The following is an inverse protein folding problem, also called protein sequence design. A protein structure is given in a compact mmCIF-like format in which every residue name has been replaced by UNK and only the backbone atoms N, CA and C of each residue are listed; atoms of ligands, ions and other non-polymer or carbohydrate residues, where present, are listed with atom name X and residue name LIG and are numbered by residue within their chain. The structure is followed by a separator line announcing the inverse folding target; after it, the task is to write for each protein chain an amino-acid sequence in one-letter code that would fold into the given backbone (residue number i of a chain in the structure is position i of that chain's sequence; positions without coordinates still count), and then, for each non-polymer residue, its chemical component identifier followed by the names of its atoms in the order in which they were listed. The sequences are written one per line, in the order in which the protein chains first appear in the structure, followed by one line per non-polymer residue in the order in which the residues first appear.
data_IF_991913865421
#
_entry.id   IF_991913865421
#
_cell.length_a   1.000
_cell.length_b   1.000
_cell.length_c   1.000
_cell.angle_alpha   90.00
_cell.angle_beta   90.00
_cell.angle_gamma   90.00
#
_symmetry.space_group_name_H-M   'P 1'
#
loop_
_entity.id
_entity.type
_entity.pdbx_description
1 polymer ?
#
# COMPACT_ATOMS: atom_id res chain seq x y z
N UNK A 1 -32.48 -43.34 -20.80
CA UNK A 1 -31.70 -42.50 -21.71
C UNK A 1 -32.21 -40.74 -20.89
N UNK A 2 -30.97 -40.05 -21.15
CA UNK A 2 -31.12 -38.53 -20.03
C UNK A 2 -31.02 -37.39 -20.82
N UNK A 3 -31.48 -36.56 -21.23
CA UNK A 3 -31.37 -35.01 -21.13
C UNK A 3 -30.82 -34.42 -20.04
N UNK A 4 -29.84 -33.44 -19.91
CA UNK A 4 -29.42 -32.50 -18.61
C UNK A 4 -30.49 -31.57 -18.72
N UNK A 5 -30.40 -30.65 -18.03
CA UNK A 5 -30.33 -29.39 -17.64
C UNK A 5 -30.05 -28.89 -15.94
N UNK A 6 -29.10 -28.65 -15.50
CA UNK A 6 -28.77 -28.22 -13.96
C UNK A 6 -28.93 -26.58 -14.36
N UNK A 7 -29.95 -25.76 -13.38
CA UNK A 7 -29.96 -24.78 -12.91
C UNK A 7 -29.17 -24.35 -11.95
N UNK A 8 -28.15 -23.69 -12.04
CA UNK A 8 -27.66 -23.09 -10.75
C UNK A 8 -27.68 -21.04 -10.71
N UNK A 9 -28.75 -21.00 -9.70
CA UNK A 9 -28.37 -19.72 -9.05
C UNK A 9 -28.93 -19.64 -7.82
N UNK A 10 -28.09 -19.60 -6.65
CA UNK A 10 -28.63 -18.74 -5.42
C UNK A 10 -27.35 -18.72 -4.36
N UNK A 11 -26.35 -18.18 -4.43
CA UNK A 11 -25.46 -17.85 -3.63
C UNK A 11 -25.72 -16.79 -3.33
N UNK A 12 -26.14 -16.46 -1.99
CA UNK A 12 -26.38 -15.41 -1.01
C UNK A 12 -25.00 -14.69 -1.31
N UNK A 13 -24.58 -13.88 -1.55
CA UNK A 13 -23.94 -12.84 -0.91
C UNK A 13 -24.11 -12.16 0.46
N UNK A 14 -23.68 -12.93 1.19
CA UNK A 14 -23.81 -12.63 2.80
C UNK A 14 -22.78 -11.39 3.02
N UNK A 15 -22.95 -9.95 3.54
CA UNK A 15 -21.56 -9.23 3.47
C UNK A 15 -20.99 -9.66 4.68
N UNK A 16 -19.82 -10.16 4.74
CA UNK A 16 -18.93 -9.73 5.87
C UNK A 16 -19.25 -8.74 6.71
N UNK A 17 -20.17 -9.79 8.12
CA UNK A 17 -20.44 -8.53 9.36
C UNK A 17 -18.59 -8.31 10.13
N UNK A 18 -18.61 -7.37 10.03
CA UNK A 18 -17.42 -7.03 10.82
C UNK A 18 -16.24 -7.35 10.53
N UNK A 19 -15.59 -7.10 9.75
CA UNK A 19 -14.03 -6.82 9.44
C UNK A 19 -13.23 -6.61 10.73
N UNK A 20 -13.01 -7.00 11.36
CA UNK A 20 -11.55 -6.44 12.48
C UNK A 20 -10.43 -5.39 11.48
N UNK A 21 -10.57 -3.97 11.91
CA UNK A 21 -9.67 -3.20 11.25
C UNK A 21 -8.28 -4.21 10.92
N UNK A 22 -7.83 -4.16 9.62
CA UNK A 22 -7.33 -5.11 8.75
C UNK A 22 -5.26 -4.16 9.42
N UNK A 23 -4.86 -4.93 9.85
CA UNK A 23 -3.71 -4.62 10.34
C UNK A 23 -2.87 -4.29 9.18
N UNK A 24 -2.50 -3.19 8.65
CA UNK A 24 -1.56 -2.77 7.44
C UNK A 24 -0.35 -2.78 8.15
N UNK A 25 -0.03 -2.98 9.61
CA UNK A 25 1.27 -2.59 9.79
C UNK A 25 1.73 -4.01 10.45
N UNK A 26 2.97 -4.45 9.95
CA UNK A 26 4.16 -5.56 10.84
C UNK A 26 4.60 -4.80 12.37
N UNK A 27 4.11 -4.68 12.87
CA UNK A 27 4.35 -4.10 15.05
C UNK A 27 5.53 -5.27 15.19
N UNK A 28 5.32 -6.48 15.33
CA UNK A 28 6.02 -7.45 15.58
C UNK A 28 7.42 -7.00 14.70
N UNK A 29 7.62 -6.96 13.75
CA UNK A 29 8.83 -6.38 13.19
C UNK A 29 9.56 -5.24 13.61
N UNK A 30 8.47 -4.36 13.56
CA UNK A 30 9.08 -2.55 14.13
C UNK A 30 9.75 -3.29 15.77
N UNK A 31 9.24 -3.88 16.43
CA UNK A 31 9.34 -4.27 17.98
C UNK A 31 10.83 -4.99 17.72
N UNK A 32 10.87 -5.51 17.20
CA UNK A 32 12.11 -6.65 16.59
C UNK A 32 13.61 -5.59 16.63
N UNK A 33 13.53 -4.55 15.19
CA UNK A 33 14.22 -3.47 14.61
C UNK A 33 14.47 -2.49 15.84
N UNK A 34 13.89 -2.12 16.72
CA UNK A 34 14.12 -0.95 17.61
C UNK A 34 14.32 -1.80 19.01
N UNK A 35 14.29 -3.04 18.59
CA UNK A 35 14.69 -3.91 20.15
C UNK A 35 13.84 -3.31 21.43
N UNK A 36 13.03 -3.65 20.66
CA UNK A 36 11.81 -3.18 22.34
C UNK A 36 11.70 -1.49 22.67
N UNK A 37 12.83 -0.60 22.06
CA UNK A 37 12.57 0.95 22.68
C UNK A 37 11.78 1.54 21.70
N UNK A 38 10.82 2.10 22.56
CA UNK A 38 9.43 2.57 22.35
C UNK A 38 10.06 4.30 21.65
N UNK A 39 10.88 4.90 22.34
CA UNK A 39 11.46 6.02 21.94
C UNK A 39 12.20 5.72 20.35
N UNK A 40 12.58 4.70 20.24
CA UNK A 40 13.22 4.21 19.25
C UNK A 40 12.37 3.99 17.99
N UNK A 41 11.57 3.46 18.51
CA UNK A 41 10.38 3.08 17.38
C UNK A 41 9.56 4.19 17.16
N UNK A 42 9.24 5.08 17.75
CA UNK A 42 8.77 6.74 17.36
C UNK A 42 9.44 7.05 16.51
N UNK A 43 10.77 7.71 16.75
CA UNK A 43 11.27 8.11 15.94
C UNK A 43 11.38 7.48 14.70
N UNK A 44 11.68 6.66 14.61
CA UNK A 44 11.93 5.49 12.88
C UNK A 44 10.54 5.44 12.26
N UNK A 45 9.24 5.71 13.13
CA UNK A 45 8.10 5.71 12.43
C UNK A 45 7.62 7.32 12.44
N UNK A 46 8.22 8.43 12.66
CA UNK A 46 7.95 9.69 12.25
C UNK A 46 8.89 9.84 10.92
N UNK A 47 10.42 9.79 11.34
CA UNK A 47 10.98 10.21 9.80
C UNK A 47 10.51 9.43 8.75
N UNK A 48 10.24 8.36 8.77
CA UNK A 48 9.35 7.11 7.60
C UNK A 48 7.78 8.00 7.14
N UNK A 49 7.24 8.12 7.87
CA UNK A 49 6.25 8.89 7.53
C UNK A 49 5.75 10.15 7.11
N UNK A 50 7.47 11.32 7.62
CA UNK A 50 7.49 12.44 7.00
C UNK A 50 8.19 11.86 5.20
N UNK A 51 9.14 11.39 5.20
CA UNK A 51 9.61 11.12 3.83
C UNK A 51 8.88 10.35 2.98
N UNK A 52 7.69 9.36 3.66
CA UNK A 52 6.96 8.84 2.54
C UNK A 52 5.76 9.87 2.42
N UNK A 53 5.15 11.05 3.00
CA UNK A 53 4.57 11.83 2.67
C UNK A 53 5.20 12.78 1.47
N UNK A 54 6.58 13.41 1.82
CA UNK A 54 7.06 14.02 0.58
C UNK A 54 6.99 13.71 -0.41
N UNK A 55 7.45 11.96 -0.42
CA UNK A 55 7.68 11.10 -2.06
C UNK A 55 6.21 10.97 -2.62
N UNK A 56 5.46 10.90 -1.35
CA UNK A 56 4.09 11.02 -2.10
C UNK A 56 3.56 12.46 -2.79
N UNK A 57 3.91 13.54 -2.14
CA UNK A 57 3.57 15.01 -2.87
C UNK A 57 3.96 14.94 -4.53
N UNK A 58 5.73 14.20 -4.40
CA UNK A 58 6.52 14.76 -5.54
C UNK A 58 5.99 13.06 -6.70
N UNK A 59 5.42 11.96 -6.19
CA UNK A 59 4.73 11.30 -6.98
C UNK A 59 3.36 11.82 -7.81
N UNK A 60 2.91 12.64 -6.93
CA UNK A 60 1.56 13.43 -7.51
C UNK A 60 1.90 14.47 -8.54
N UNK A 61 3.28 15.01 -8.49
CA UNK A 61 3.85 16.17 -9.49
C UNK A 61 3.86 15.44 -10.79
N UNK A 62 4.81 14.32 -10.35
CA UNK A 62 5.46 13.33 -11.37
C UNK A 62 4.43 12.70 -11.89
N UNK A 63 3.01 12.27 -11.49
CA UNK A 63 1.65 12.30 -12.60
C UNK A 63 0.98 13.31 -13.44
N UNK A 64 1.12 14.50 -12.66
CA UNK A 64 0.28 15.47 -13.39
C UNK A 64 1.30 15.64 -14.74
N UNK A 65 2.43 15.86 -14.52
CA UNK A 65 4.14 16.08 -15.75
C UNK A 65 3.77 14.88 -16.45
N UNK A 66 3.43 13.36 -16.30
CA UNK A 66 3.34 12.26 -16.83
C UNK A 66 4.73 11.49 -16.48
N UNK A 67 5.78 12.01 -16.26
CA UNK A 67 6.99 11.87 -15.71
C UNK A 67 7.37 10.18 -14.97
N UNK A 68 7.12 9.65 -16.43
CA UNK A 68 7.35 8.12 -15.94
C UNK A 68 8.12 8.20 -14.91
N UNK A 69 9.43 8.43 -15.47
CA UNK A 69 10.74 7.81 -14.56
C UNK A 69 11.24 8.62 -13.77
N UNK A 70 10.86 9.39 -13.32
CA UNK A 70 10.25 10.42 -11.60
C UNK A 70 9.02 9.50 -11.13
N UNK A 71 8.56 8.67 -11.69
CA UNK A 71 6.78 8.16 -11.10
C UNK A 71 7.91 6.31 -10.32
N UNK A 72 8.52 6.04 -11.29
CA UNK A 72 9.46 4.60 -11.46
C UNK A 72 10.10 4.59 -10.35
N UNK A 73 11.27 5.95 -10.18
CA UNK A 73 12.03 6.14 -9.13
C UNK A 73 11.29 6.33 -7.58
N UNK A 74 9.93 6.80 -7.57
CA UNK A 74 9.55 6.71 -6.41
C UNK A 74 9.44 5.77 -5.92
N UNK A 75 8.53 5.21 -6.94
CA UNK A 75 7.94 3.63 -6.62
C UNK A 75 9.03 3.05 -6.24
N UNK A 76 9.76 2.64 -6.37
CA UNK A 76 11.60 1.70 -5.49
C UNK A 76 11.68 2.15 -4.26
N UNK A 77 12.02 3.50 -4.30
CA UNK A 77 12.27 4.10 -2.82
C UNK A 77 11.18 3.72 -1.93
N UNK A 78 9.84 4.02 -2.29
CA UNK A 78 8.87 3.72 -1.13
C UNK A 78 8.89 2.16 -1.11
N UNK A 79 8.70 1.50 -1.80
CA UNK A 79 8.87 0.14 -1.90
C UNK A 79 10.04 -0.32 -0.93
N UNK A 80 11.10 -0.07 -0.50
CA UNK A 80 11.80 0.09 0.45
C UNK A 80 11.57 0.51 1.83
N UNK A 81 11.16 1.99 2.02
CA UNK A 81 10.59 2.53 3.05
C UNK A 81 9.36 1.63 3.50
N UNK A 82 8.29 1.27 3.29
CA UNK A 82 7.12 0.56 3.56
C UNK A 82 7.35 -1.41 3.54
N UNK A 83 8.28 -1.71 3.33
CA UNK A 83 9.28 -2.73 3.64
C UNK A 83 10.09 -2.71 5.03
N UNK A 84 10.91 -1.66 5.49
CA UNK A 84 10.88 -1.17 6.92
C UNK A 84 9.79 -0.95 8.05
N UNK A 85 8.67 -0.47 6.98
CA UNK A 85 7.74 -0.47 7.91
C UNK A 85 6.71 -1.90 8.56
N UNK A 86 7.08 -2.49 7.66
CA UNK A 86 6.29 -3.78 7.71
C UNK A 86 4.90 -3.79 7.03
N UNK A 87 4.65 -2.97 6.17
CA UNK A 87 3.39 -2.53 5.17
C UNK A 87 3.76 -3.52 4.09
N UNK A 88 3.59 -4.48 4.12
CA UNK A 88 3.72 -5.58 2.69
C UNK A 88 2.84 -5.88 2.35
N UNK A 89 1.38 -5.27 2.57
CA UNK A 89 0.07 -5.42 1.97
C UNK A 89 -0.12 -4.62 0.29
N UNK A 90 0.96 -3.61 0.31
CA UNK A 90 1.52 -2.12 -0.87
C UNK A 90 2.51 -2.75 -1.70
N UNK A 91 3.34 -4.14 -1.51
CA UNK A 91 4.47 -4.06 -2.32
C UNK A 91 3.74 -4.85 -3.91
N UNK A 92 2.47 -5.43 -3.94
CA UNK A 92 2.01 -6.03 -5.43
C UNK A 92 1.65 -3.82 -5.95
N UNK A 93 1.00 -3.28 -4.94
CA UNK A 93 0.13 -2.22 -5.58
C UNK A 93 1.62 -1.52 -6.18
N UNK A 94 2.82 -1.60 -5.52
CA UNK A 94 4.18 -0.37 -6.15
C UNK A 94 5.00 -1.08 -6.95
N UNK A 95 4.48 -2.65 -6.93
CA UNK A 95 5.63 -3.43 -7.98
C UNK A 95 4.67 -2.71 -9.30
N UNK A 96 3.64 -3.23 -9.58
CA UNK A 96 2.78 -2.81 -10.43
C UNK A 96 2.82 -1.34 -11.07
N UNK A 97 3.00 -0.39 -10.21
CA UNK A 97 3.14 0.97 -10.25
C UNK A 97 4.51 1.15 -11.00
N UNK A 98 5.76 0.93 -10.77
CA UNK A 98 6.57 0.44 -10.86
C UNK A 98 7.32 0.30 -12.39
N UNK A 99 5.97 -1.11 -12.28
CA UNK A 99 6.53 -1.79 -13.90
C UNK A 99 5.58 -1.25 -15.09
N UNK A 100 4.91 -0.03 -14.44
CA UNK A 100 3.80 0.76 -15.71
C UNK A 100 4.60 1.77 -16.33
N UNK A 101 4.96 2.32 -14.66
CA UNK A 101 6.19 3.57 -15.06
C UNK A 101 6.92 2.76 -15.97
N UNK A 102 7.84 1.94 -15.70
CA UNK A 102 8.82 1.58 -16.67
C UNK A 102 8.68 1.11 -18.25
N UNK A 103 7.38 1.24 -18.47
CA UNK A 103 6.40 0.49 -19.75
C UNK A 103 6.33 2.22 -20.15
N UNK A 104 6.14 2.64 -19.39
CA UNK A 104 5.55 4.60 -20.20
C UNK A 104 4.47 4.39 -20.24
N UNK A 105 3.62 3.15 -19.46
CA UNK A 105 1.76 3.13 -19.80
C UNK A 105 0.92 3.64 -18.67
N UNK A 106 -0.16 3.76 -19.33
CA UNK A 106 -1.57 3.68 -18.51
C UNK A 106 -0.81 4.44 -17.29
N UNK A 107 -1.16 6.16 -17.49
CA UNK A 107 -1.14 7.05 -16.25
C UNK A 107 -2.12 7.33 -15.27
N UNK A 108 -3.73 6.77 -15.59
CA UNK A 108 -4.68 6.48 -15.17
C UNK A 108 -4.28 5.35 -13.85
N UNK A 109 -3.68 4.57 -14.57
CA UNK A 109 -4.19 3.21 -13.40
C UNK A 109 -2.84 3.86 -12.56
N UNK A 110 -1.81 4.38 -12.32
CA UNK A 110 -0.81 4.75 -11.95
C UNK A 110 -1.53 5.67 -10.92
N UNK A 111 -2.27 6.51 -11.53
CA UNK A 111 -3.21 7.33 -10.25
C UNK A 111 -3.90 6.49 -9.48
N UNK A 112 -4.96 5.85 -9.87
CA UNK A 112 -5.32 4.60 -8.97
C UNK A 112 -5.05 4.04 -8.35
N UNK A 113 -3.60 3.29 -8.64
CA UNK A 113 -2.87 2.64 -7.33
C UNK A 113 -2.07 4.46 -6.41
N UNK A 114 -1.94 4.86 -6.80
CA UNK A 114 -1.74 5.81 -6.13
C UNK A 114 -3.11 6.58 -5.00
N UNK A 115 -4.06 6.25 -5.37
CA UNK A 115 -5.13 6.29 -4.23
C UNK A 115 -5.34 5.61 -3.33
N UNK A 116 -5.00 4.04 -3.77
CA UNK A 116 -4.64 2.67 -2.91
C UNK A 116 -3.69 2.90 -2.04
N UNK A 117 -2.38 3.03 -2.37
CA UNK A 117 -1.38 3.37 -1.71
C UNK A 117 -1.89 4.82 -0.88
N UNK A 118 -2.31 6.17 -0.75
CA UNK A 118 -2.73 6.67 0.38
C UNK A 118 -3.77 6.64 1.12
N UNK A 119 -4.92 5.74 0.79
CA UNK A 119 -5.66 5.20 1.44
C UNK A 119 -4.55 4.17 3.02
N UNK A 120 -4.17 3.33 2.16
CA UNK A 120 -3.45 2.35 2.98
C UNK A 120 -2.02 2.83 4.28
N UNK A 121 -1.67 4.01 3.44
CA UNK A 121 -0.80 4.75 4.23
C UNK A 121 -1.27 5.65 5.41
N UNK A 122 -2.42 6.14 4.89
CA UNK A 122 -3.67 6.79 6.40
C UNK A 122 -3.86 5.38 7.30
N UNK A 123 -4.25 4.33 6.87
CA UNK A 123 -5.07 3.16 8.17
C UNK A 123 -3.22 3.10 8.67
N UNK A 124 -1.99 2.81 7.90
CA UNK A 124 -1.53 2.51 8.79
C UNK A 124 -0.48 3.49 9.71
N UNK A 125 -0.77 4.70 9.34
CA UNK A 125 -0.36 6.08 10.29
C UNK A 125 -1.62 5.90 11.58
N UNK A 126 -2.38 5.41 11.60
CA UNK A 126 -3.73 5.52 12.66
C UNK A 126 -3.47 4.37 13.50
N UNK A 127 -2.61 2.77 12.50
CA UNK A 127 -2.62 1.98 13.47
C UNK A 127 -1.18 2.10 14.76
N UNK A 128 -0.26 3.12 13.68
CA UNK A 128 1.24 3.19 14.71
C UNK A 128 1.06 4.55 15.48
N UNK A 129 -0.08 5.21 15.70
CA UNK A 129 -0.47 6.28 16.35
C UNK A 129 -1.06 5.68 17.67
N UNK A 130 -1.64 4.60 17.81
CA UNK A 130 -1.69 4.03 19.11
C UNK A 130 -0.91 2.68 19.35
N UNK A 131 -0.08 2.53 19.01
CA UNK A 131 1.22 1.90 19.19
C UNK A 131 1.90 2.69 20.28
#
# INVERSE_FOLDING_TARGET
MPVSVTNKSSTNYELPRTAAPVKVCNLKYQNSITRGNKATADNLVKIFFTEINEELAHLQIAIEESNYHAISNIAHKMKSAFAILGITELTAVINEMEHLSTMSSSIEIINQLTQQIHFRFTQAKVEMKYY
#
